data_IF_324338564175
#
_entry.id   IF_324338564175
#
_cell.length_a   1.000
_cell.length_b   1.000
_cell.length_c   1.000
_cell.angle_alpha   90.00
_cell.angle_beta   90.00
_cell.angle_gamma   90.00
#
_symmetry.space_group_name_H-M   'P 1'
#
loop_
_entity.id
_entity.type
_entity.pdbx_description
1 polymer ?
#
# COMPACT_ATOMS: atom_id res chain seq x y z
N UNK A 1 -37.00 -12.35 -8.24
CA UNK A 1 -36.60 -12.29 -7.19
C UNK A 1 -35.14 -12.54 -6.66
N UNK A 2 -34.94 -11.72 -5.62
CA UNK A 2 -33.47 -10.57 -5.60
C UNK A 2 -33.42 -10.83 -4.37
N UNK A 3 -32.77 -12.01 -3.74
CA UNK A 3 -32.46 -11.77 -2.13
C UNK A 3 -31.74 -12.87 -1.81
N UNK A 4 -30.14 -12.89 -2.60
CA UNK A 4 -29.15 -13.83 -1.96
C UNK A 4 -27.61 -13.20 -1.92
N UNK A 5 -27.30 -11.90 -2.12
CA UNK A 5 -26.31 -11.50 -1.72
C UNK A 5 -26.28 -10.92 0.13
N UNK A 6 -25.06 -11.37 0.58
CA UNK A 6 -24.75 -10.75 1.21
C UNK A 6 -24.94 -9.20 2.04
N UNK A 7 -24.86 -8.36 3.13
CA UNK A 7 -25.33 -7.26 3.37
C UNK A 7 -23.38 -7.20 3.33
N UNK A 8 -23.17 -5.84 2.55
CA UNK A 8 -21.30 -5.36 2.56
C UNK A 8 -20.84 -5.24 4.09
N UNK A 9 -21.96 -4.74 4.85
CA UNK A 9 -21.70 -4.25 6.42
C UNK A 9 -21.54 -5.56 7.21
N UNK A 10 -22.41 -6.75 7.08
CA UNK A 10 -21.91 -7.64 7.42
C UNK A 10 -20.86 -8.83 7.24
N UNK A 11 -20.30 -8.67 5.68
CA UNK A 11 -19.31 -9.04 5.20
C UNK A 11 -17.87 -8.37 6.11
N UNK A 12 -17.56 -7.16 6.02
CA UNK A 12 -16.80 -6.34 6.95
C UNK A 12 -16.56 -6.79 8.49
N UNK A 13 -17.98 -6.84 8.90
CA UNK A 13 -18.02 -7.41 10.18
C UNK A 13 -17.32 -8.69 10.71
N UNK A 14 -17.40 -9.84 9.59
CA UNK A 14 -17.03 -10.68 9.39
C UNK A 14 -15.60 -11.26 9.23
N UNK A 15 -14.70 -9.74 8.81
CA UNK A 15 -13.97 -10.09 8.50
C UNK A 15 -12.73 -9.52 9.27
N UNK A 16 -13.22 -8.25 10.45
CA UNK A 16 -13.16 -7.76 11.85
C UNK A 16 -12.73 -8.89 12.63
N UNK A 17 -14.13 -10.04 13.00
CA UNK A 17 -13.73 -10.99 13.57
C UNK A 17 -12.88 -11.97 13.65
N UNK A 18 -13.13 -12.15 12.10
CA UNK A 18 -11.88 -13.23 11.69
C UNK A 18 -10.22 -12.90 11.69
N UNK A 19 -10.16 -11.75 12.15
CA UNK A 19 -8.51 -10.84 12.36
C UNK A 19 -8.50 -11.34 13.92
N UNK A 20 -9.31 -10.78 14.86
CA UNK A 20 -9.88 -10.69 15.97
C UNK A 20 -9.53 -11.92 16.60
N UNK A 21 -9.80 -13.15 15.73
CA UNK A 21 -9.98 -14.68 16.02
C UNK A 21 -9.07 -15.72 16.03
N UNK A 22 -8.39 -14.76 14.91
CA UNK A 22 -6.50 -15.69 14.55
C UNK A 22 -5.42 -15.03 14.92
N UNK A 23 -5.76 -14.30 16.35
CA UNK A 23 -4.57 -13.87 17.22
C UNK A 23 -4.11 -15.16 18.01
N UNK A 24 -2.36 -15.31 18.17
CA UNK A 24 -2.35 -16.54 18.52
C UNK A 24 -2.99 -16.60 20.32
N UNK A 25 -3.46 -15.52 21.00
CA UNK A 25 -3.61 -15.11 22.18
C UNK A 25 -5.40 -14.75 22.37
N UNK A 26 -6.25 -15.78 21.92
CA UNK A 26 -7.64 -15.23 21.95
C UNK A 26 -8.16 -15.45 23.35
N UNK A 27 -8.48 -14.19 23.82
CA UNK A 27 -9.72 -14.70 25.20
C UNK A 27 -11.23 -15.22 24.99
N UNK A 28 -11.99 -15.76 25.97
CA UNK A 28 -12.91 -16.16 25.76
C UNK A 28 -13.95 -15.32 25.60
N UNK A 29 -13.71 -14.41 25.95
CA UNK A 29 -14.58 -12.99 26.16
C UNK A 29 -14.79 -12.80 24.64
N UNK A 30 -13.91 -12.71 23.88
CA UNK A 30 -14.13 -12.51 22.21
C UNK A 30 -14.73 -13.65 21.69
N UNK A 31 -14.50 -15.41 21.87
CA UNK A 31 -15.73 -15.87 21.52
C UNK A 31 -16.94 -15.99 21.80
N UNK A 32 -17.28 -15.27 22.71
CA UNK A 32 -18.71 -15.11 23.56
C UNK A 32 -19.08 -14.05 22.91
N UNK A 33 -18.14 -13.01 22.11
CA UNK A 33 -18.57 -12.08 21.56
C UNK A 33 -19.31 -12.16 20.05
N UNK A 34 -18.26 -12.92 19.69
CA UNK A 34 -18.34 -13.83 17.95
C UNK A 34 -19.96 -14.52 18.18
N UNK A 35 -19.71 -14.76 18.89
CA UNK A 35 -21.19 -16.02 19.08
C UNK A 35 -22.52 -15.44 19.26
N UNK A 36 -22.27 -14.39 19.60
CA UNK A 36 -23.75 -13.64 19.97
C UNK A 36 -23.69 -12.69 18.34
N UNK A 37 -22.81 -12.47 17.86
CA UNK A 37 -23.00 -11.55 16.79
C UNK A 37 -23.43 -12.48 15.80
N UNK A 38 -22.77 -13.95 15.64
CA UNK A 38 -23.20 -14.51 14.59
C UNK A 38 -24.80 -15.19 14.68
N UNK A 39 -25.04 -15.20 15.98
CA UNK A 39 -26.54 -15.49 16.74
C UNK A 39 -27.74 -14.85 16.61
N UNK A 40 -27.33 -13.11 16.19
CA UNK A 40 -28.09 -12.10 16.40
C UNK A 40 -28.97 -12.05 15.00
N UNK A 41 -28.46 -11.96 13.38
CA UNK A 41 -29.06 -12.21 12.47
C UNK A 41 -28.42 -13.27 11.40
N UNK A 42 -29.48 -13.86 10.93
CA UNK A 42 -29.11 -14.93 9.88
C UNK A 42 -28.40 -14.45 8.55
N UNK A 43 -28.27 -13.43 8.23
CA UNK A 43 -26.96 -12.59 7.73
C UNK A 43 -26.06 -12.61 7.63
N UNK A 44 -25.78 -12.42 9.50
CA UNK A 44 -24.40 -12.40 9.59
C UNK A 44 -23.31 -14.14 9.55
N UNK A 45 -24.37 -15.24 9.87
CA UNK A 45 -23.93 -16.47 9.80
C UNK A 45 -24.12 -16.71 8.49
N UNK A 46 -24.53 -16.06 7.47
CA UNK A 46 -24.09 -16.12 6.16
C UNK A 46 -23.02 -15.67 5.46
N UNK A 47 -22.59 -14.62 5.72
CA UNK A 47 -21.39 -13.74 5.65
C UNK A 47 -20.32 -14.58 6.35
N UNK A 48 -20.43 -15.11 7.44
CA UNK A 48 -19.14 -15.91 8.45
C UNK A 48 -18.93 -16.88 7.96
N UNK A 49 -19.89 -18.17 7.39
CA UNK A 49 -19.54 -19.19 6.33
C UNK A 49 -19.42 -18.61 4.75
N UNK A 50 -19.62 -17.82 4.07
CA UNK A 50 -18.18 -17.38 3.02
C UNK A 50 -17.13 -17.09 3.28
N UNK A 51 -17.07 -16.34 4.62
CA UNK A 51 -15.19 -15.79 4.87
C UNK A 51 -14.78 -17.58 5.08
N UNK A 52 -15.55 -18.76 5.69
CA UNK A 52 -14.83 -19.71 6.03
C UNK A 52 -15.02 -20.53 4.47
N UNK A 53 -15.73 -20.65 3.74
CA UNK A 53 -14.92 -21.05 2.57
C UNK A 53 -14.24 -20.65 1.42
N UNK A 54 -14.03 -19.31 1.99
CA UNK A 54 -13.10 -18.34 1.01
C UNK A 54 -11.68 -19.34 1.85
N UNK A 55 -11.70 -19.19 3.44
CA UNK A 55 -10.26 -19.80 3.64
C UNK A 55 -10.33 -21.19 4.03
N UNK A 56 -11.21 -22.22 3.56
CA UNK A 56 -11.07 -23.27 3.43
C UNK A 56 -10.34 -23.48 2.10
N UNK A 57 -10.93 -22.56 0.57
CA UNK A 57 -10.19 -22.20 -0.65
C UNK A 57 -8.60 -22.28 -0.23
N UNK A 58 -8.53 -21.66 0.08
CA UNK A 58 -7.15 -20.69 0.65
C UNK A 58 -6.61 -21.91 1.27
N UNK A 59 -6.25 -22.76 2.16
CA UNK A 59 -6.48 -23.19 2.91
C UNK A 59 -5.95 -24.88 1.89
N UNK A 60 -6.80 -25.12 1.43
CA UNK A 60 -6.87 -26.07 0.02
C UNK A 60 -6.15 -25.85 -1.01
N UNK A 61 -5.66 -24.63 -1.43
CA UNK A 61 -4.25 -23.78 -2.71
C UNK A 61 -2.97 -23.70 -1.43
N UNK A 62 -3.17 -23.71 -0.17
CA UNK A 62 -1.68 -23.50 0.84
C UNK A 62 -1.40 -25.12 0.73
N UNK A 63 -1.91 -26.44 0.62
CA UNK A 63 -1.51 -27.51 0.69
C UNK A 63 -0.54 -27.90 0.00
N UNK A 64 0.03 -27.80 -1.29
CA UNK A 64 1.04 -28.24 -2.15
C UNK A 64 2.50 -27.59 -1.16
N UNK A 65 2.82 -26.78 0.04
CA UNK A 65 3.99 -26.59 0.90
C UNK A 65 3.74 -27.29 2.58
N UNK A 66 2.69 -27.60 2.72
CA UNK A 66 2.83 -28.68 3.94
C UNK A 66 3.52 -30.58 3.05
N UNK A 67 3.05 -30.75 2.10
CA UNK A 67 3.94 -32.30 1.75
C UNK A 67 4.71 -32.10 1.58
N UNK A 68 5.98 -31.51 2.21
CA UNK A 68 6.99 -32.13 2.17
C UNK A 68 7.59 -33.49 3.25
N UNK A 69 6.34 -33.56 3.87
CA UNK A 69 5.93 -34.62 4.44
C UNK A 69 5.09 -35.90 4.23
N UNK A 70 5.02 -36.16 3.35
CA UNK A 70 4.33 -37.00 2.80
C UNK A 70 4.54 -37.56 1.29
N UNK A 71 6.14 -38.31 1.32
CA UNK A 71 6.70 -39.07 0.00
C UNK A 71 6.34 -40.50 -0.07
N UNK A 72 5.05 -40.34 -0.43
CA UNK A 72 4.55 -41.58 -0.71
C UNK A 72 3.40 -41.68 -2.21
N UNK A 73 3.47 -41.54 -3.62
CA UNK A 73 3.12 -41.91 -4.70
C UNK A 73 1.88 -41.21 -4.97
N UNK A 74 1.29 -41.21 -6.32
CA UNK A 74 1.86 -41.49 -7.52
C UNK A 74 1.52 -40.87 -9.15
N UNK A 75 2.09 -40.37 -9.69
CA UNK A 75 1.84 -40.67 -11.49
C UNK A 75 0.65 -40.84 -12.25
N UNK A 76 -0.45 -39.25 -12.42
CA UNK A 76 -1.30 -39.42 -13.33
C UNK A 76 -1.97 -37.82 -13.35
N UNK A 77 -0.96 -36.55 -14.22
CA UNK A 77 -1.46 -36.00 -14.64
C UNK A 77 -0.89 -35.79 -16.10
N UNK A 78 -2.01 -35.72 -17.03
CA UNK A 78 -1.34 -35.40 -18.77
C UNK A 78 -0.40 -33.92 -18.62
N UNK A 79 0.34 -34.14 -19.52
CA UNK A 79 1.21 -32.72 -19.75
C UNK A 79 0.84 -31.70 -20.17
N UNK A 80 -0.60 -31.85 -20.74
CA UNK A 80 -1.47 -30.76 -21.57
C UNK A 80 -1.98 -30.13 -20.64
N UNK A 81 -2.63 -30.34 -19.91
CA UNK A 81 -3.24 -29.79 -18.40
C UNK A 81 -2.10 -29.01 -17.54
N UNK A 82 -1.16 -29.67 -17.86
CA UNK A 82 0.24 -28.49 -16.90
C UNK A 82 0.43 -27.50 -17.80
N UNK A 83 0.25 -27.68 -19.12
CA UNK A 83 0.22 -26.15 -19.62
C UNK A 83 -0.55 -25.27 -19.62
N UNK A 84 -2.02 -25.50 -19.87
CA UNK A 84 -2.79 -24.69 -19.51
C UNK A 84 -2.50 -24.14 -18.24
N UNK A 85 -3.04 -24.94 -17.38
CA UNK A 85 -2.68 -24.61 -15.83
C UNK A 85 -1.44 -23.72 -15.96
N UNK A 86 -0.24 -23.50 -15.76
CA UNK A 86 0.72 -22.61 -16.23
C UNK A 86 0.45 -21.30 -16.91
N UNK A 87 0.00 -21.61 -18.01
CA UNK A 87 -0.63 -20.56 -18.72
C UNK A 87 -1.96 -19.75 -18.08
N UNK A 88 -2.83 -20.04 -17.28
CA UNK A 88 -3.69 -19.25 -16.49
C UNK A 88 -3.38 -19.15 -15.40
N UNK A 89 -2.28 -19.68 -14.33
CA UNK A 89 -2.14 -19.18 -13.28
C UNK A 89 -1.00 -18.18 -13.69
N UNK A 90 -0.15 -18.19 -14.50
CA UNK A 90 0.42 -16.92 -14.76
C UNK A 90 -0.34 -15.68 -15.41
N UNK A 91 -1.47 -15.96 -15.99
CA UNK A 91 -2.00 -14.81 -16.14
C UNK A 91 -3.02 -14.08 -15.16
N UNK A 92 -3.46 -14.90 -14.15
CA UNK A 92 -4.51 -14.72 -12.92
C UNK A 92 -3.39 -14.06 -11.80
N UNK A 93 -2.21 -14.36 -11.24
CA UNK A 93 -1.21 -14.54 -10.44
C UNK A 93 -0.30 -13.13 -10.61
N UNK A 94 -0.43 -12.24 -12.07
CA UNK A 94 -0.10 -11.02 -12.76
C UNK A 94 -1.39 -10.82 -12.29
N UNK A 95 -2.53 -10.96 -12.65
CA UNK A 95 -4.11 -10.01 -12.32
C UNK A 95 -3.94 -9.51 -11.21
N UNK A 96 -4.18 -10.15 -10.09
CA UNK A 96 -4.41 -10.00 -8.81
C UNK A 96 -3.29 -9.08 -8.15
N UNK A 97 -2.11 -9.64 -8.26
CA UNK A 97 -0.71 -9.00 -8.18
C UNK A 97 -0.62 -7.35 -8.43
N UNK A 98 -1.24 -7.35 -9.93
CA UNK A 98 -1.54 -6.13 -10.54
C UNK A 98 -2.46 -4.99 -9.99
N UNK A 99 -3.44 -5.82 -9.45
CA UNK A 99 -4.69 -5.06 -8.93
C UNK A 99 -4.21 -4.76 -7.51
N UNK A 100 -3.50 -5.49 -6.92
CA UNK A 100 -3.32 -5.38 -5.30
C UNK A 100 -1.78 -4.36 -5.47
N UNK A 101 -1.05 -4.93 -6.14
CA UNK A 101 0.10 -3.41 -6.73
C UNK A 101 -0.49 -1.93 -6.71
N UNK A 102 -1.47 -1.72 -7.47
CA UNK A 102 -2.33 -0.57 -7.90
C UNK A 102 -2.95 0.09 -6.60
N UNK A 103 -3.06 -0.81 -5.66
CA UNK A 103 -3.53 -0.36 -4.35
C UNK A 103 -3.08 0.00 -3.12
N UNK A 104 -2.19 -0.64 -2.88
CA UNK A 104 -1.51 -0.48 -1.57
C UNK A 104 -0.18 0.01 -1.66
N UNK A 105 0.95 0.17 -2.62
CA UNK A 105 1.93 0.95 -2.98
C UNK A 105 1.87 1.90 -4.54
N UNK A 106 1.48 2.33 -4.82
CA UNK A 106 1.67 3.52 -6.10
C UNK A 106 3.13 2.44 -6.67
N UNK A 107 2.72 1.82 -7.59
CA UNK A 107 4.40 1.22 -8.49
C UNK A 107 5.47 2.30 -8.67
N UNK A 108 5.11 3.78 -8.40
CA UNK A 108 5.95 4.72 -8.59
C UNK A 108 6.61 5.32 -7.42
N UNK A 109 6.24 4.58 -6.37
CA UNK A 109 7.12 4.40 -4.67
C UNK A 109 7.97 3.13 -4.80
N UNK A 110 7.34 2.20 -5.66
CA UNK A 110 8.55 1.01 -5.65
C UNK A 110 9.73 1.56 -6.56
N UNK A 111 9.67 1.93 -7.57
CA UNK A 111 10.53 2.53 -8.47
C UNK A 111 11.25 3.75 -8.00
N UNK A 112 10.86 4.23 -6.56
CA UNK A 112 11.26 5.69 -6.43
C UNK A 112 13.09 5.03 -6.28
N UNK A 113 13.86 6.39 -6.85
CA UNK A 113 15.44 6.69 -6.76
C UNK A 113 15.76 6.57 -4.96
N UNK A 114 14.71 7.13 -4.39
CA UNK A 114 15.19 7.23 -2.50
C UNK A 114 14.04 6.40 -1.88
N UNK A 115 14.24 6.19 -0.84
CA UNK A 115 13.33 4.92 -0.11
C UNK A 115 14.14 4.87 1.18
N UNK A 116 12.71 4.96 2.40
CA UNK A 116 13.30 4.21 3.76
C UNK A 116 12.24 3.40 4.45
N UNK A 117 12.46 2.27 5.04
CA UNK A 117 11.75 1.70 5.27
C UNK A 117 10.73 1.86 6.62
N UNK A 118 10.05 1.43 7.08
CA UNK A 118 9.44 1.93 8.58
C UNK A 118 10.08 1.86 9.64
N UNK A 119 10.10 2.85 10.24
CA UNK A 119 11.20 3.25 11.01
C UNK A 119 12.29 4.05 10.65
N UNK A 120 12.80 3.97 9.97
CA UNK A 120 14.09 4.45 9.50
C UNK A 120 13.83 6.07 8.33
N UNK A 121 14.83 6.60 8.74
CA UNK A 121 15.25 8.03 8.61
C UNK A 121 16.18 8.37 8.19
N UNK A 122 16.44 8.96 7.15
CA UNK A 122 17.42 9.40 5.95
C UNK A 122 17.42 10.39 5.54
N UNK A 123 19.11 11.01 5.51
CA UNK A 123 19.49 12.57 5.51
C UNK A 123 20.03 12.05 3.93
N UNK A 124 19.88 13.15 3.42
CA UNK A 124 20.37 13.39 1.82
C UNK A 124 21.19 14.60 1.62
N UNK A 125 22.38 14.65 1.14
CA UNK A 125 22.75 15.99 0.95
C UNK A 125 22.64 15.89 -0.50
N UNK A 126 22.16 16.65 -1.58
CA UNK A 126 21.74 17.24 -2.71
C UNK A 126 23.00 17.57 -3.81
N UNK A 127 22.88 17.47 -4.96
CA UNK A 127 23.87 18.34 -6.04
C UNK A 127 23.85 19.67 -5.70
N UNK A 128 22.77 20.20 -5.41
CA UNK A 128 22.68 21.82 -5.74
C UNK A 128 23.48 22.37 -4.00
N UNK A 129 23.75 21.36 -3.23
CA UNK A 129 23.62 21.93 -1.89
C UNK A 129 22.51 21.82 -0.94
N UNK A 130 21.45 21.69 -1.00
CA UNK A 130 20.33 21.32 -0.50
C UNK A 130 19.91 20.34 0.07
N UNK A 131 19.63 20.15 1.58
CA UNK A 131 19.09 18.97 2.44
C UNK A 131 17.93 18.43 1.95
N UNK A 132 17.74 17.19 1.78
CA UNK A 132 16.70 16.21 1.89
C UNK A 132 16.47 15.53 2.93
N UNK A 133 15.33 15.15 3.66
CA UNK A 133 15.29 14.19 4.76
C UNK A 133 14.26 13.31 4.44
N UNK A 134 14.36 12.10 4.19
CA UNK A 134 13.22 11.47 4.24
C UNK A 134 13.04 10.92 6.11
N UNK A 135 11.08 11.12 6.00
CA UNK A 135 10.77 10.64 7.07
C UNK A 135 10.99 8.99 7.04
N UNK A 136 10.19 7.67 7.93
CA UNK A 136 9.58 6.66 7.95
C UNK A 136 9.10 6.46 6.71
N UNK A 137 9.16 5.63 6.14
CA UNK A 137 7.72 4.59 5.39
C UNK A 137 7.78 5.96 3.60
N UNK A 138 8.99 6.29 3.31
CA UNK A 138 8.95 7.71 2.79
C UNK A 138 9.82 7.11 1.11
N UNK A 139 9.27 7.54 0.09
CA UNK A 139 9.74 7.59 -1.17
C UNK A 139 9.31 8.42 -2.36
N UNK A 140 11.03 8.80 -2.79
CA UNK A 140 10.98 10.02 -3.65
C UNK A 140 11.80 10.18 -4.49
N UNK A 141 11.77 11.21 -5.59
CA UNK A 141 12.83 10.43 -6.90
C UNK A 141 13.40 12.18 -6.79
N UNK A 142 14.13 12.34 -7.14
CA UNK A 142 15.41 13.75 -7.48
C UNK A 142 15.66 14.14 -8.97
N UNK A 143 15.31 15.21 -9.18
CA UNK A 143 15.80 15.49 -10.71
C UNK A 143 16.11 16.78 -11.14
N UNK A 144 17.43 17.26 -10.84
CA UNK A 144 18.28 18.25 -11.28
C UNK A 144 18.61 18.34 -12.82
N UNK A 145 18.03 19.57 -13.33
CA UNK A 145 18.83 19.87 -14.77
C UNK A 145 18.61 21.61 -14.54
N UNK A 146 19.04 21.86 -16.06
CA UNK A 146 19.39 23.35 -16.24
C UNK A 146 18.56 24.21 -15.78
N UNK A 147 16.97 24.07 -15.90
CA UNK A 147 15.96 24.88 -15.48
C UNK A 147 15.05 24.93 -14.24
N UNK A 148 15.52 23.67 -13.23
CA UNK A 148 14.84 23.09 -12.64
C UNK A 148 15.04 22.53 -11.74
N UNK A 149 15.20 22.67 -10.17
CA UNK A 149 15.65 21.72 -9.35
C UNK A 149 14.46 20.86 -8.62
N UNK A 150 13.89 19.42 -9.28
CA UNK A 150 12.82 18.87 -8.82
C UNK A 150 12.85 17.94 -7.50
N UNK A 151 11.99 17.93 -6.95
CA UNK A 151 11.72 16.42 -6.28
C UNK A 151 10.13 16.16 -6.10
N UNK A 152 10.30 14.67 -6.65
CA UNK A 152 9.13 13.80 -6.53
C UNK A 152 8.57 13.30 -5.45
N UNK A 153 7.78 13.28 -4.76
CA UNK A 153 7.32 13.08 -3.21
C UNK A 153 6.48 11.65 -3.68
N UNK A 154 6.44 10.36 -3.55
CA UNK A 154 5.51 9.67 -4.16
C UNK A 154 5.01 8.73 -2.75
N UNK A 155 5.92 8.75 -1.67
CA UNK A 155 5.31 8.32 -0.15
C UNK A 155 5.33 9.23 0.99
N UNK A 156 5.18 9.10 2.14
CA UNK A 156 5.28 9.35 3.26
C UNK A 156 5.71 10.85 3.47
N UNK A 157 7.06 11.22 3.86
CA UNK A 157 6.92 13.11 4.53
C UNK A 157 8.50 13.29 3.98
N UNK A 158 8.73 14.13 3.93
CA UNK A 158 9.75 15.07 3.19
C UNK A 158 10.56 16.04 3.93
N UNK A 159 11.38 16.51 4.62
CA UNK A 159 11.88 17.63 4.85
C UNK A 159 13.31 18.01 3.89
N UNK A 160 13.24 19.33 3.28
CA UNK A 160 13.18 20.00 2.58
C UNK A 160 14.10 20.93 2.86
N UNK A 161 15.18 21.28 2.95
CA UNK A 161 15.97 22.58 3.50
C UNK A 161 17.16 23.14 2.17
N UNK A 162 16.40 23.98 1.76
CA UNK A 162 17.06 24.90 -0.21
C UNK A 162 18.53 25.41 0.23
N UNK A 163 19.70 25.43 -0.66
CA UNK A 163 20.47 26.05 -0.59
C UNK A 163 20.29 26.98 -1.66
N UNK A 164 20.68 28.35 -1.46
CA UNK A 164 21.10 29.35 -2.85
C UNK A 164 21.14 28.62 -3.82
N UNK A 165 20.68 29.18 -4.92
CA UNK A 165 21.17 28.84 -6.15
C UNK A 165 21.42 29.88 -6.88
N UNK A 166 23.02 30.10 -7.61
CA UNK A 166 23.27 31.04 -8.29
C UNK A 166 23.31 30.85 -9.66
N UNK A 167 22.18 30.13 -10.29
CA UNK A 167 21.91 30.23 -11.32
C UNK A 167 20.13 30.45 -11.32
N UNK A 168 19.16 30.30 -10.46
CA UNK A 168 18.37 31.11 -9.84
C UNK A 168 17.43 30.13 -10.61
N UNK A 169 17.64 29.09 -10.99
CA UNK A 169 16.72 27.71 -10.37
C UNK A 169 15.73 27.62 -9.34
N UNK A 170 14.15 27.43 -9.96
CA UNK A 170 13.28 27.41 -8.95
C UNK A 170 13.66 25.43 -8.22
N UNK A 171 13.27 25.64 -6.99
CA UNK A 171 13.16 24.51 -6.53
C UNK A 171 11.48 23.88 -6.26
N UNK A 172 11.29 22.97 -6.82
CA UNK A 172 10.28 22.74 -6.46
C UNK A 172 9.48 20.85 -5.85
N UNK A 173 8.99 20.82 -4.84
CA UNK A 173 8.43 19.35 -4.68
C UNK A 173 6.89 18.95 -5.39
N UNK A 174 6.95 18.12 -5.90
CA UNK A 174 5.77 17.95 -6.96
C UNK A 174 5.10 16.43 -5.89
N UNK A 175 3.93 16.77 -5.85
CA UNK A 175 2.98 15.27 -5.17
C UNK A 175 1.40 15.42 -6.51
N UNK A 176 1.36 13.87 -6.60
CA UNK A 176 0.02 14.68 -6.91
C UNK A 176 -1.41 14.87 -7.15
N UNK A 177 -0.91 16.12 -5.74
CA UNK A 177 -1.74 16.52 -5.60
C UNK A 177 -1.84 18.08 -5.89
N UNK A 178 -0.54 18.33 -6.22
CA UNK A 178 0.18 19.85 -6.50
C UNK A 178 1.69 19.67 -6.48
N UNK A 179 1.80 21.06 -6.29
CA UNK A 179 3.13 21.45 -6.75
C UNK A 179 3.19 22.85 -5.43
N UNK A 180 5.25 22.30 -4.46
CA UNK A 180 5.02 23.61 -3.46
C UNK A 180 6.62 23.66 -4.05
N UNK A 181 6.64 24.98 -4.36
CA UNK A 181 7.58 26.13 -4.82
C UNK A 181 8.49 26.50 -3.40
N UNK A 182 9.83 26.50 -3.12
CA UNK A 182 10.33 26.59 -2.23
C UNK A 182 11.16 27.83 -2.48
N UNK A 183 10.83 29.04 -1.81
CA UNK A 183 11.33 30.61 -1.74
C UNK A 183 12.57 30.48 -1.30
N UNK A 184 13.31 29.64 -1.02
CA UNK A 184 14.48 29.65 -0.35
C UNK A 184 14.66 29.09 1.47
N UNK A 185 13.93 28.51 1.33
CA UNK A 185 13.00 28.23 2.72
C UNK A 185 13.38 26.66 3.43
N UNK A 186 12.85 26.62 4.83
CA UNK A 186 13.28 25.11 5.20
C UNK A 186 11.39 25.02 5.41
N UNK A 187 10.86 23.90 4.91
CA UNK A 187 9.61 23.12 5.23
C UNK A 187 9.68 21.66 5.16
N UNK A 188 8.43 21.12 5.78
CA UNK A 188 8.30 19.56 4.91
C UNK A 188 7.00 19.52 3.85
N UNK A 189 7.15 18.25 3.38
CA UNK A 189 5.39 17.58 2.50
C UNK A 189 5.43 16.18 3.12
N UNK A 190 3.98 16.09 3.42
CA UNK A 190 3.82 15.09 3.73
C UNK A 190 2.98 14.41 2.96
N UNK A 191 2.15 13.19 2.20
CA UNK A 191 1.43 12.85 1.09
C UNK A 191 0.74 11.82 2.30
N UNK A 192 -0.37 11.54 1.98
CA UNK A 192 -1.40 10.66 2.51
C UNK A 192 -3.18 10.56 2.07
N UNK A 193 -2.49 9.57 1.64
CA UNK A 193 -3.57 8.99 0.07
C UNK A 193 -3.59 10.51 -0.89
N UNK A 194 -5.00 10.89 -1.25
CA UNK A 194 -5.49 11.90 -1.44
C UNK A 194 -5.50 13.15 -1.48
N UNK A 195 -4.83 13.43 -0.44
CA UNK A 195 -4.21 15.16 -0.08
C UNK A 195 -2.93 15.14 0.45
N UNK A 196 -2.31 16.50 0.47
CA UNK A 196 -0.82 17.08 0.80
C UNK A 196 -0.79 17.60 1.78
N UNK A 197 0.09 17.53 2.53
CA UNK A 197 0.32 18.76 4.02
C UNK A 197 1.80 19.50 3.09
N UNK A 198 1.22 20.84 3.50
CA UNK A 198 2.93 21.40 4.00
C UNK A 198 3.42 21.95 5.20
N UNK A 199 4.25 22.01 5.78
CA UNK A 199 4.04 22.91 7.30
C UNK A 199 5.89 23.42 6.60
N UNK A 200 5.27 25.14 6.95
CA UNK A 200 6.54 25.69 6.46
C UNK A 200 7.14 25.87 8.02
N UNK A 201 8.49 25.63 7.88
CA UNK A 201 9.24 26.14 8.97
C UNK A 201 10.35 27.12 9.28
N UNK A 202 10.18 27.81 8.25
CA UNK A 202 11.19 29.46 7.80
C UNK A 202 10.52 29.91 6.40
N UNK A 203 10.65 31.21 6.33
CA UNK A 203 10.42 31.94 5.04
C UNK A 203 8.84 31.99 4.23
N UNK A 204 9.34 31.16 2.99
CA UNK A 204 7.51 31.39 2.21
C UNK A 204 7.86 30.23 1.29
N UNK A 205 6.38 29.32 1.29
CA UNK A 205 6.56 28.36 -0.11
C UNK A 205 5.60 29.14 -0.68
N UNK A 206 5.02 28.71 -2.05
CA UNK A 206 3.79 28.94 -2.86
C UNK A 206 3.56 27.37 -3.05
N UNK A 207 2.17 27.28 -2.73
CA UNK A 207 1.26 26.08 -2.97
C UNK A 207 0.63 26.11 -4.43
N UNK A 208 0.85 25.53 -5.19
CA UNK A 208 -0.31 25.23 -6.85
C UNK A 208 -0.71 23.94 -6.84
N UNK A 209 -2.41 23.50 -6.04
CA UNK A 209 -2.73 22.77 -6.28
C UNK A 209 -3.04 22.29 -7.50
N UNK A 210 -2.94 20.62 -7.82
CA UNK A 210 -3.78 20.41 -9.18
C UNK A 210 -4.79 20.60 -9.24
N UNK A 211 -4.89 21.11 -10.84
CA UNK A 211 -6.38 21.09 -11.23
C UNK A 211 -7.34 20.04 -10.69
N UNK A 212 -8.34 20.05 -10.28
CA UNK A 212 -9.54 19.17 -10.07
C UNK A 212 -9.97 18.32 -11.29
N UNK A 213 -9.75 17.32 -11.69
CA UNK A 213 -10.67 16.75 -13.15
C UNK A 213 -12.18 16.88 -13.33
#
# INVERSE_FOLDING_TARGET
MKADQPDPAALHAAARWYVQLSADDVADADHAGWQRWVQADPRHAMAWAQMERLQCKLRTLADPLATMALQRAPQSVPAQRRRALKLLLGGVGIGVAALAGQRLLPWQAGLADYRTATGERRTLHLADGSTLILASASAADVRFDAGLRQVRLHAGEILVQTAPDAGGRPFVVDTPQGRVLALGTRFTVRRDGDWSEVLLLADAVRVEPAAAP
#
